data_IF_222510514844
#
_entry.id   IF_222510514844
#
_cell.length_a   1.000
_cell.length_b   1.000
_cell.length_c   1.000
_cell.angle_alpha   90.00
_cell.angle_beta   90.00
_cell.angle_gamma   90.00
#
_symmetry.space_group_name_H-M   'P 1'
#
loop_
_entity.id
_entity.type
_entity.pdbx_description
1 polymer ?
#
# COMPACT_ATOMS: atom_id res chain seq x y z
N UNK A 1 12.39 -13.20 16.57
CA UNK A 1 11.83 -11.78 16.42
C UNK A 1 12.92 -11.19 17.18
N UNK A 2 13.94 -10.81 16.13
CA UNK A 2 14.72 -9.80 16.77
C UNK A 2 13.27 -8.22 16.82
N UNK A 3 13.58 -7.58 18.40
CA UNK A 3 13.28 -6.55 18.38
C UNK A 3 14.00 -5.54 17.71
N UNK A 4 13.20 -4.86 16.64
CA UNK A 4 13.17 -3.49 15.67
C UNK A 4 12.92 -2.54 16.84
N UNK A 5 14.24 -2.47 17.48
CA UNK A 5 14.63 -1.06 18.03
C UNK A 5 13.74 0.15 17.08
N UNK A 6 13.41 0.96 18.33
CA UNK A 6 12.13 2.17 17.74
C UNK A 6 13.52 3.15 16.69
N UNK A 7 14.10 2.69 16.30
CA UNK A 7 14.65 3.63 15.11
C UNK A 7 14.18 4.04 14.03
N UNK A 8 13.96 5.93 14.52
CA UNK A 8 13.52 6.77 14.15
C UNK A 8 13.95 6.86 12.07
N UNK A 9 13.25 7.23 11.61
CA UNK A 9 13.24 7.06 9.95
C UNK A 9 14.47 7.74 9.61
N UNK A 10 14.61 8.60 10.46
CA UNK A 10 16.26 9.53 10.39
C UNK A 10 17.19 8.86 10.49
N UNK A 11 17.50 7.86 10.99
CA UNK A 11 18.33 6.96 11.63
C UNK A 11 18.87 5.88 10.26
N UNK A 12 18.02 5.45 9.09
CA UNK A 12 18.27 4.92 8.13
C UNK A 12 19.29 5.35 7.69
N UNK A 13 19.81 4.36 6.64
CA UNK A 13 20.35 4.61 5.40
C UNK A 13 19.66 5.32 4.42
N UNK A 14 20.62 6.16 3.74
CA UNK A 14 19.88 6.73 2.50
C UNK A 14 19.04 6.26 1.43
N UNK A 15 19.56 5.23 1.09
CA UNK A 15 18.75 3.91 0.29
C UNK A 15 17.62 4.15 0.81
N UNK A 16 17.34 3.38 2.36
CA UNK A 16 15.78 2.97 2.66
C UNK A 16 15.45 4.13 2.91
N UNK A 17 16.01 5.48 2.88
CA UNK A 17 14.98 6.39 2.73
C UNK A 17 14.41 6.95 1.77
N UNK A 18 15.21 6.37 0.27
CA UNK A 18 14.56 6.78 -0.63
C UNK A 18 13.97 6.18 -1.05
N UNK A 19 13.85 4.57 -0.95
CA UNK A 19 12.74 3.22 -1.07
C UNK A 19 11.55 3.90 0.16
N UNK A 20 11.33 4.87 1.03
CA UNK A 20 10.31 4.99 1.95
C UNK A 20 9.71 6.17 1.09
N UNK A 21 10.37 7.12 0.28
CA UNK A 21 9.80 8.19 -0.34
C UNK A 21 9.05 7.90 -1.56
N UNK A 22 9.35 6.53 -2.35
CA UNK A 22 8.62 6.13 -3.36
C UNK A 22 7.44 5.02 -2.96
N UNK A 23 7.36 5.36 -1.70
CA UNK A 23 6.41 3.93 -1.11
C UNK A 23 5.19 5.15 -0.93
N UNK A 24 5.46 6.45 -0.50
CA UNK A 24 4.41 7.24 -0.40
C UNK A 24 3.45 7.25 -1.78
N UNK A 25 4.07 7.37 -3.07
CA UNK A 25 3.44 7.65 -4.34
C UNK A 25 2.46 6.29 -4.38
N UNK A 26 3.10 5.60 -3.97
CA UNK A 26 2.28 4.41 -4.44
C UNK A 26 1.17 4.24 -3.21
N UNK A 27 1.10 4.34 -2.04
CA UNK A 27 0.26 4.48 -1.05
C UNK A 27 -0.98 5.86 -1.64
N UNK A 28 -0.26 6.95 -2.08
CA UNK A 28 -1.35 7.72 -2.30
C UNK A 28 -2.29 7.04 -3.70
N UNK A 29 -1.36 6.34 -4.42
CA UNK A 29 -2.27 5.49 -6.03
C UNK A 29 -3.09 4.56 -4.63
N UNK A 30 -2.83 3.76 -4.13
CA UNK A 30 -3.63 2.74 -3.23
C UNK A 30 -4.87 3.36 -3.25
N UNK A 31 -4.64 5.05 -2.40
CA UNK A 31 -5.79 5.78 -1.97
C UNK A 31 -6.67 6.21 -2.65
N UNK A 32 -5.75 6.74 -4.32
CA UNK A 32 -6.84 7.31 -4.78
C UNK A 32 -8.02 5.98 -6.23
N UNK A 33 -7.03 4.74 -6.06
CA UNK A 33 -7.45 3.74 -6.99
C UNK A 33 -8.55 2.87 -5.95
N UNK A 34 -8.04 2.90 -4.69
CA UNK A 34 -9.03 2.05 -3.92
C UNK A 34 -10.03 2.97 -3.56
N UNK A 35 -10.07 3.75 -3.45
CA UNK A 35 -11.58 4.82 -2.86
C UNK A 35 -12.51 4.48 -4.32
N UNK A 36 -11.75 4.88 -5.62
CA UNK A 36 -12.91 4.82 -6.40
C UNK A 36 -13.46 3.35 -6.87
N UNK A 37 -11.97 2.34 -6.86
CA UNK A 37 -12.52 1.20 -6.57
C UNK A 37 -13.71 0.28 -5.58
N UNK A 38 -13.68 0.73 -4.45
CA UNK A 38 -14.44 1.06 -3.60
C UNK A 38 -16.11 1.48 -3.88
N UNK A 39 -16.49 2.50 -4.60
CA UNK A 39 -17.10 3.01 -4.97
C UNK A 39 -18.30 1.87 -5.53
N UNK A 40 -17.31 1.61 -6.55
CA UNK A 40 -17.61 0.40 -7.65
C UNK A 40 -17.86 -1.03 -7.05
N UNK A 41 -17.35 -1.44 -6.28
CA UNK A 41 -17.32 -2.88 -5.32
C UNK A 41 -16.50 -3.03 -4.26
N UNK A 42 -17.30 -2.85 -3.45
CA UNK A 42 -16.82 -2.06 -1.89
C UNK A 42 -15.97 -3.41 -1.35
N UNK A 43 -16.85 -4.62 -1.13
CA UNK A 43 -16.44 -5.52 -0.50
C UNK A 43 -14.91 -6.03 -1.27
N UNK A 44 -14.43 -5.95 -2.15
CA UNK A 44 -13.30 -6.31 -3.17
C UNK A 44 -12.52 -4.98 -3.28
N UNK A 45 -12.68 -4.12 -2.59
CA UNK A 45 -11.75 -3.46 -2.19
C UNK A 45 -11.34 -2.93 -0.99
N UNK A 46 -11.72 -3.99 -0.28
CA UNK A 46 -11.23 -3.36 1.80
C UNK A 46 -10.09 -3.81 1.74
N UNK A 47 -9.51 -4.77 0.95
CA UNK A 47 -8.08 -5.41 1.28
C UNK A 47 -7.27 -4.36 0.68
N UNK A 48 -6.97 -3.67 -0.42
CA UNK A 48 -6.31 -2.42 -1.02
C UNK A 48 -6.74 -1.15 0.22
N UNK A 49 -7.57 -0.98 0.68
CA UNK A 49 -7.93 -0.18 1.47
C UNK A 49 -7.13 -0.16 2.55
N UNK A 50 -7.06 -1.82 3.42
CA UNK A 50 -6.78 -2.09 4.75
C UNK A 50 -4.99 -1.92 4.31
N UNK A 51 -4.85 -2.11 2.86
CA UNK A 51 -2.80 -1.70 2.61
C UNK A 51 -2.60 -0.20 2.80
N UNK A 52 -3.53 0.47 2.05
CA UNK A 52 -3.87 1.65 2.10
C UNK A 52 -3.33 2.38 3.69
N UNK A 53 -4.10 1.96 3.95
CA UNK A 53 -4.05 2.17 6.02
C UNK A 53 -2.70 1.49 6.50
N UNK A 54 -2.64 0.84 6.51
CA UNK A 54 -1.30 0.47 6.59
C UNK A 54 -0.11 1.01 6.37
N UNK A 55 0.00 1.47 4.87
CA UNK A 55 0.94 2.48 4.52
C UNK A 55 1.15 3.70 4.82
N UNK A 56 0.16 4.34 5.15
CA UNK A 56 -0.27 5.49 5.98
C UNK A 56 0.52 5.66 7.07
N UNK A 57 0.18 4.45 7.99
CA UNK A 57 0.64 4.30 9.49
C UNK A 57 2.24 3.89 9.44
N UNK A 58 3.03 3.76 8.40
CA UNK A 58 4.18 3.06 8.09
C UNK A 58 4.81 4.62 7.90
N UNK A 59 4.08 5.34 7.01
CA UNK A 59 4.70 7.06 6.23
C UNK A 59 3.99 7.99 7.54
N UNK A 60 3.86 7.97 9.04
CA UNK A 60 3.55 8.33 9.54
C UNK A 60 4.11 9.77 9.87
N UNK A 61 6.02 9.77 9.92
CA UNK A 61 6.62 10.79 9.80
C UNK A 61 6.50 11.88 8.50
N UNK A 62 6.04 11.07 7.09
CA UNK A 62 6.09 12.17 6.09
C UNK A 62 4.86 13.37 6.34
N UNK A 63 5.46 14.44 5.59
CA UNK A 63 4.24 15.54 6.14
C UNK A 63 3.78 15.62 5.48
N UNK A 64 3.17 15.10 4.23
CA UNK A 64 2.44 14.83 3.32
C UNK A 64 1.09 14.18 3.20
N UNK A 65 1.86 13.17 4.36
CA UNK A 65 0.98 11.57 4.68
C UNK A 65 0.11 11.78 6.15
N UNK A 66 1.05 12.68 7.10
CA UNK A 66 0.73 13.35 8.29
C UNK A 66 -1.06 13.29 8.64
N UNK A 67 -1.34 14.46 7.99
CA UNK A 67 -3.09 14.75 8.22
C UNK A 67 -4.00 13.73 7.95
N UNK A 68 -4.02 12.65 6.88
CA UNK A 68 -4.46 11.57 6.64
C UNK A 68 -3.98 10.54 7.84
N UNK A 69 -2.84 10.38 8.32
CA UNK A 69 -2.30 9.58 9.39
C UNK A 69 -3.10 9.78 10.96
N UNK A 70 -3.06 11.29 11.46
CA UNK A 70 -4.05 11.96 12.19
C UNK A 70 -5.38 11.53 12.43
N UNK A 71 -6.40 11.53 11.09
CA UNK A 71 -7.65 11.70 10.86
C UNK A 71 -7.64 9.72 10.92
N UNK A 72 -6.82 9.00 10.68
CA UNK A 72 -6.77 7.71 10.70
C UNK A 72 -6.03 7.20 12.05
N UNK A 73 -6.09 8.29 12.92
CA UNK A 73 -5.15 7.50 14.29
C UNK A 73 -6.26 7.77 15.39
N UNK A 74 -7.11 8.82 14.94
CA UNK A 74 -8.45 8.96 15.66
C UNK A 74 -9.34 8.34 15.63
N UNK A 75 -9.57 7.17 14.45
CA UNK A 75 -10.51 6.00 14.04
C UNK A 75 -10.28 4.74 14.76
N UNK A 76 -11.70 3.71 14.82
CA UNK A 76 -11.02 2.57 15.21
C UNK A 76 -9.85 1.82 14.87
N UNK A 77 -9.51 2.12 13.64
CA UNK A 77 -8.49 1.47 13.15
C UNK A 77 -6.77 2.01 14.26
N UNK A 78 -7.07 3.41 14.40
CA UNK A 78 -5.93 3.63 15.38
C UNK A 78 -5.81 3.36 16.61
N UNK A 79 -6.65 2.36 17.44
CA UNK A 79 -6.59 1.58 18.52
C UNK A 79 -6.04 -0.05 18.29
N UNK A 80 -6.00 -0.54 16.70
CA UNK A 80 -5.43 -1.62 16.88
C UNK A 80 -4.21 -1.42 16.00
N UNK A 81 -3.14 -0.37 15.66
CA UNK A 81 -2.52 -0.19 14.63
C UNK A 81 -1.40 0.72 15.45
N UNK A 82 -1.55 0.98 16.84
CA UNK A 82 -0.42 2.02 17.89
C UNK A 82 0.00 2.87 16.62
N UNK A 83 1.29 3.35 17.14
CA UNK A 83 2.02 4.49 17.01
C UNK A 83 2.49 4.60 15.20
N UNK A 84 1.96 3.79 14.67
CA UNK A 84 3.05 3.51 13.73
C UNK A 84 4.26 3.21 13.07
N UNK A 85 4.89 3.66 11.95
CA UNK A 85 6.45 3.85 11.74
C UNK A 85 6.91 2.38 11.21
N UNK A 86 8.22 2.28 11.16
CA UNK A 86 8.92 0.89 10.42
C UNK A 86 8.59 -0.51 11.14
N UNK A 87 7.95 -0.83 12.21
CA UNK A 87 7.31 -1.60 12.39
C UNK A 87 6.09 -2.49 11.41
N UNK A 88 5.44 -1.02 10.57
CA UNK A 88 4.27 -1.37 9.75
C UNK A 88 4.81 -1.63 8.36
N UNK A 89 6.54 -1.47 8.15
CA UNK A 89 6.86 -1.94 7.09
C UNK A 89 6.83 -3.68 6.78
N UNK A 90 6.99 -4.32 7.67
CA UNK A 90 6.57 -5.90 7.48
C UNK A 90 5.22 -6.72 7.26
N UNK A 91 4.09 -6.44 8.07
CA UNK A 91 2.84 -6.08 7.76
C UNK A 91 2.46 -5.55 6.04
N UNK A 92 2.97 -3.99 6.30
CA UNK A 92 2.72 -3.65 4.73
C UNK A 92 3.11 -4.20 3.42
N UNK A 93 4.34 -4.93 3.80
CA UNK A 93 5.07 -5.64 2.36
C UNK A 93 4.34 -7.21 2.22
N UNK A 94 3.99 -7.78 3.55
CA UNK A 94 3.26 -9.00 3.19
C UNK A 94 1.67 -8.71 2.56
N UNK A 95 0.95 -8.04 2.77
CA UNK A 95 -0.30 -7.08 2.59
C UNK A 95 -0.39 -7.39 0.99
N UNK A 96 0.78 -6.44 0.96
CA UNK A 96 0.83 -5.69 -0.35
C UNK A 96 1.91 -6.79 -1.93
N UNK A 97 2.62 -7.53 -1.12
CA UNK A 97 2.48 -8.87 -2.13
C UNK A 97 1.72 -10.02 -2.08
N UNK A 98 0.65 -10.38 -0.94
CA UNK A 98 0.02 -11.03 -1.33
C UNK A 98 -1.45 -10.48 -2.18
N UNK A 99 -1.53 -9.32 -1.92
CA UNK A 99 -2.74 -8.57 -2.67
C UNK A 99 -2.58 -8.20 -4.04
N UNK A 100 -0.81 -7.98 -4.33
CA UNK A 100 -0.46 -7.92 -5.79
C UNK A 100 -0.83 -9.08 -6.56
N UNK A 101 -0.64 -9.94 -5.93
CA UNK A 101 -0.58 -11.55 -6.26
C UNK A 101 -2.48 -11.90 -6.95
N UNK A 102 -3.18 -11.67 -5.69
CA UNK A 102 -4.16 -11.89 -5.83
C UNK A 102 -5.46 -11.05 -6.87
N UNK A 103 -4.81 -9.63 -7.52
CA UNK A 103 -5.60 -8.65 -8.55
C UNK A 103 -4.71 -9.00 -9.42
N UNK A 104 -3.30 -9.55 -9.21
CA UNK A 104 -2.65 -10.15 -10.84
C UNK A 104 -3.52 -11.19 -11.52
N UNK A 105 -3.96 -12.42 -10.53
CA UNK A 105 -4.65 -13.18 -11.21
C UNK A 105 -5.90 -12.90 -11.60
N UNK A 106 -6.60 -12.02 -10.74
CA UNK A 106 -8.12 -11.45 -11.28
C UNK A 106 -7.85 -10.69 -12.76
N UNK A 107 -6.60 -10.30 -12.90
CA UNK A 107 -6.55 -8.90 -13.76
C UNK A 107 -5.97 -10.26 -15.14
N UNK A 108 -5.37 -10.96 -14.71
CA UNK A 108 -4.61 -12.04 -15.48
C UNK A 108 -6.29 -12.95 -16.15
N UNK A 109 -7.23 -13.28 -15.47
CA UNK A 109 -8.49 -13.62 -15.61
C UNK A 109 -9.29 -13.03 -16.85
N UNK A 110 -9.70 -11.61 -16.71
CA UNK A 110 -10.09 -10.65 -17.06
C UNK A 110 -9.29 -9.99 -18.48
N UNK A 111 -8.26 -9.69 -18.55
CA UNK A 111 -7.38 -9.96 -20.01
C UNK A 111 -7.80 -11.51 -20.90
N UNK A 112 -7.46 -12.72 -20.22
CA UNK A 112 -8.02 -14.18 -20.72
C UNK A 112 -9.42 -13.74 -21.33
N UNK A 113 -10.56 -13.40 -20.76
CA UNK A 113 -11.61 -13.30 -21.14
C UNK A 113 -11.99 -11.93 -22.64
N UNK A 114 -11.71 -10.91 -22.40
CA UNK A 114 -11.89 -9.86 -22.85
C UNK A 114 -10.87 -9.34 -23.71
N UNK A 115 -9.58 -9.76 -23.27
CA UNK A 115 -8.24 -9.43 -24.46
C UNK A 115 -8.31 -8.02 -24.44
N UNK A 116 -7.87 -7.11 -25.57
CA UNK A 116 -7.44 -5.92 -25.95
C UNK A 116 -8.84 -4.84 -25.70
N UNK A 117 -10.20 -5.39 -25.22
CA UNK A 117 -11.12 -4.63 -25.32
C UNK A 117 -12.00 -4.55 -23.56
N UNK A 118 -10.23 -5.25 -22.84
CA UNK A 118 -10.39 -4.74 -21.42
C UNK A 118 -10.39 -3.36 -21.19
N UNK A 119 -9.36 -2.62 -22.09
CA UNK A 119 -9.20 -0.96 -21.90
C UNK A 119 -10.52 -0.45 -21.82
N UNK A 120 -11.32 -0.84 -22.42
CA UNK A 120 -12.90 0.02 -22.83
C UNK A 120 -13.48 0.18 -21.27
N UNK A 121 -12.82 -0.13 -20.07
CA UNK A 121 -14.05 -0.52 -19.03
C UNK A 121 -12.75 -0.08 -18.07
N UNK A 122 -13.57 0.96 -17.82
CA UNK A 122 -12.81 1.76 -16.50
C UNK A 122 -12.56 1.13 -15.23
N UNK A 123 -13.17 0.14 -14.90
CA UNK A 123 -12.97 -0.72 -13.72
C UNK A 123 -11.62 -1.62 -13.80
N UNK A 124 -11.46 -1.95 -15.02
CA UNK A 124 -10.06 -2.47 -15.17
C UNK A 124 -8.88 -1.68 -15.37
N UNK A 125 -9.27 -0.30 -15.20
CA UNK A 125 -7.96 0.60 -15.08
C UNK A 125 -7.58 0.77 -14.10
N UNK A 126 -8.97 0.51 -13.33
CA UNK A 126 -9.05 0.97 -11.80
C UNK A 126 -7.79 0.08 -11.11
N UNK A 127 -8.12 -1.26 -11.55
CA UNK A 127 -7.82 -2.77 -10.89
C UNK A 127 -6.05 -2.44 -11.49
N UNK A 128 -6.18 -2.01 -12.75
CA UNK A 128 -4.86 -2.00 -13.27
C UNK A 128 -3.90 -0.92 -12.31
N UNK A 129 -4.26 0.00 -12.11
CA UNK A 129 -3.69 0.95 -11.40
C UNK A 129 -3.29 0.40 -9.96
N UNK A 130 -4.53 -0.75 -9.22
CA UNK A 130 -4.21 -1.15 -7.84
C UNK A 130 -3.22 -1.69 -7.81
N UNK A 131 -3.35 -2.91 -8.67
CA UNK A 131 -2.18 -4.18 -8.92
C UNK A 131 -0.87 -3.51 -9.22
N UNK A 132 -0.73 -2.25 -9.89
CA UNK A 132 0.85 -1.86 -10.44
C UNK A 132 1.38 -0.92 -8.98
N UNK A 133 -0.11 -0.55 -8.32
CA UNK A 133 0.68 0.15 -6.93
C UNK A 133 0.89 -0.39 -5.75
N UNK A 134 0.15 -1.72 -5.51
CA UNK A 134 0.79 -2.75 -4.60
C UNK A 134 1.75 -3.72 -4.59
N UNK A 135 2.26 -4.21 -6.52
CA UNK A 135 3.40 -4.74 -6.97
C UNK A 135 4.38 -4.00 -6.94
N UNK A 136 4.52 -2.35 -7.11
CA UNK A 136 5.99 -1.81 -6.69
C UNK A 136 6.07 -1.23 -5.46
N UNK A 137 4.75 -1.35 -4.67
CA UNK A 137 4.61 -0.99 -2.93
C UNK A 137 5.54 -2.24 -2.45
N UNK A 138 5.13 -3.59 -2.79
CA UNK A 138 5.97 -4.82 -2.42
C UNK A 138 6.94 -5.14 -2.90
N UNK A 139 7.69 -4.51 -4.13
CA UNK A 139 9.02 -4.86 -4.65
C UNK A 139 10.08 -3.46 -3.66
N UNK A 140 9.39 -2.42 -3.75
CA UNK A 140 10.16 -0.87 -2.55
C UNK A 140 10.01 -1.52 -1.31
N UNK A 141 9.24 -1.98 -0.47
CA UNK A 141 9.06 -2.39 0.79
C UNK A 141 10.47 -3.71 1.17
N UNK A 142 10.05 -4.41 -0.10
CA UNK A 142 11.75 -5.61 0.29
C UNK A 142 12.73 -4.69 0.09
N UNK A 143 12.73 -3.75 -0.48
CA UNK A 143 14.29 -3.25 -0.33
C UNK A 143 14.66 -2.72 0.44
N UNK A 144 13.75 -2.35 1.29
CA UNK A 144 13.85 -1.17 2.28
C UNK A 144 14.05 -2.44 3.42
N UNK A 145 13.06 -3.28 3.36
CA UNK A 145 13.09 -4.81 4.49
C UNK A 145 14.74 -5.18 4.22
N UNK A 146 15.71 -4.97 3.47
CA UNK A 146 16.90 -5.94 3.11
C UNK A 146 18.08 -5.02 3.40
N UNK A 147 17.63 -3.41 3.55
CA UNK A 147 18.60 -2.49 4.19
C UNK A 147 18.22 -1.93 5.58
N UNK A 148 17.63 -2.31 6.15
CA UNK A 148 17.49 -1.97 7.43
C UNK A 148 17.24 -3.50 8.34
#
# INVERSE_FOLDING_TARGET
MIPMAHIGATELPEEALGGLSLIKYCVIGLWLFGALFFVLQPLSALSTLCLAFFGTYLLYEDPHMAKCYYCLRESLVGQCCGPGGLPMLMPFFFFSAVNAVVHGLQLVQVFSVLGAASFTHVLVDVLVGIWVSEATAAVLAWRVLKAV
#
